data_IF_033747543465
#
_entry.id   IF_033747543465
#
_cell.length_a   1.000
_cell.length_b   1.000
_cell.length_c   1.000
_cell.angle_alpha   90.00
_cell.angle_beta   90.00
_cell.angle_gamma   90.00
#
_symmetry.space_group_name_H-M   'P 1'
#
loop_
_entity.id
_entity.type
_entity.pdbx_description
1 polymer ?
#
# COMPACT_ATOMS: atom_id res chain seq x y z
N UNK A 1 -6.41 32.86 61.80
CA UNK A 1 -7.37 31.98 61.31
C UNK A 1 -7.03 31.87 59.56
N UNK A 2 -5.38 31.11 59.20
CA UNK A 2 -5.66 29.71 58.75
C UNK A 2 -5.36 29.97 57.70
N UNK A 3 -4.31 29.73 56.67
CA UNK A 3 -3.75 29.69 55.33
C UNK A 3 -3.89 28.08 55.05
N UNK A 4 -4.88 28.05 53.86
CA UNK A 4 -5.35 26.81 53.41
C UNK A 4 -4.08 26.30 52.55
N UNK A 5 -3.59 25.34 52.48
CA UNK A 5 -2.23 25.25 51.29
C UNK A 5 -2.74 23.78 50.48
N UNK A 6 -2.99 24.17 48.92
CA UNK A 6 -3.33 22.56 48.61
C UNK A 6 -2.45 21.63 48.52
N UNK A 7 -2.12 20.39 48.21
CA UNK A 7 -1.51 19.51 48.41
C UNK A 7 -1.66 18.66 46.81
N UNK A 8 -0.28 18.91 46.50
CA UNK A 8 0.41 18.42 44.76
C UNK A 8 1.12 17.13 45.30
N UNK A 9 0.93 15.99 44.72
CA UNK A 9 1.59 14.93 44.86
C UNK A 9 2.04 14.89 43.73
N UNK A 10 3.38 14.43 43.41
CA UNK A 10 4.37 13.93 42.15
C UNK A 10 3.74 12.52 42.04
N UNK A 11 3.41 12.35 40.98
CA UNK A 11 3.42 11.18 40.49
C UNK A 11 4.29 10.64 39.33
N UNK A 12 5.22 9.32 39.85
CA UNK A 12 6.48 9.23 39.63
C UNK A 12 6.22 8.63 37.99
N UNK A 13 6.93 9.34 36.88
CA UNK A 13 7.15 8.93 35.41
C UNK A 13 7.68 7.38 35.79
N UNK A 14 6.75 6.77 35.18
CA UNK A 14 7.86 5.11 34.33
C UNK A 14 8.97 5.72 33.28
N UNK A 15 10.28 5.23 33.89
CA UNK A 15 11.61 5.41 32.73
C UNK A 15 10.69 4.57 31.81
N UNK A 16 10.67 4.98 30.42
CA UNK A 16 10.46 3.65 29.49
C UNK A 16 12.02 3.73 28.84
N UNK A 17 13.10 2.30 29.09
CA UNK A 17 14.03 1.90 28.22
C UNK A 17 13.90 1.62 26.98
N UNK A 18 14.08 2.50 26.35
CA UNK A 18 14.02 2.31 24.99
C UNK A 18 15.02 1.41 24.37
N UNK A 19 15.01 -0.23 24.08
CA UNK A 19 15.77 -0.86 23.53
C UNK A 19 15.16 -0.51 21.88
N UNK A 20 16.13 0.04 20.88
CA UNK A 20 16.42 -0.57 19.70
C UNK A 20 16.85 -1.80 19.46
N UNK A 21 15.91 -2.90 19.22
CA UNK A 21 16.59 -4.09 18.65
C UNK A 21 16.34 -3.52 17.29
N UNK A 22 17.45 -3.02 16.64
CA UNK A 22 17.83 -3.24 14.93
C UNK A 22 17.94 -4.71 14.57
N UNK A 23 17.21 -5.82 14.19
CA UNK A 23 17.49 -7.33 13.79
C UNK A 23 17.89 -7.12 12.47
N UNK A 24 19.50 -6.79 12.24
CA UNK A 24 20.52 -6.64 11.09
C UNK A 24 20.33 -8.20 10.99
N UNK A 25 19.43 -8.63 9.78
CA UNK A 25 19.71 -9.91 8.71
C UNK A 25 20.83 -9.83 7.73
N UNK A 26 22.07 -9.84 8.53
CA UNK A 26 23.55 -10.06 8.05
C UNK A 26 23.66 -11.84 6.98
N UNK A 27 23.36 -11.99 6.04
CA UNK A 27 23.45 -13.02 5.37
C UNK A 27 24.56 -13.04 4.44
N UNK A 28 26.19 -13.32 5.42
CA UNK A 28 27.31 -13.40 4.57
C UNK A 28 27.46 -13.86 3.59
N UNK A 29 28.35 -13.52 2.19
CA UNK A 29 28.46 -13.63 1.14
C UNK A 29 29.75 -14.52 1.16
N UNK A 30 30.54 -15.44 0.71
CA UNK A 30 31.69 -16.15 0.50
C UNK A 30 31.31 -17.20 -0.38
N UNK A 31 32.24 -16.79 -1.68
CA UNK A 31 32.90 -17.64 -2.79
C UNK A 31 32.86 -19.14 -2.80
N UNK A 32 32.02 -19.48 -3.74
CA UNK A 32 33.05 -20.62 -4.39
C UNK A 32 33.31 -21.09 -5.73
N UNK A 33 34.01 -20.57 -6.88
CA UNK A 33 34.46 -20.75 -8.10
C UNK A 33 33.62 -22.23 -8.89
N UNK A 34 32.89 -21.79 -10.33
CA UNK A 34 33.30 -22.60 -10.97
C UNK A 34 32.87 -22.98 -12.37
N UNK A 35 33.25 -22.86 -13.61
CA UNK A 35 33.01 -22.43 -14.55
C UNK A 35 31.69 -23.19 -15.14
N UNK A 36 31.06 -22.23 -16.56
CA UNK A 36 30.20 -22.14 -17.25
C UNK A 36 29.80 -20.85 -17.82
N UNK A 37 29.89 -20.43 -19.51
CA UNK A 37 29.25 -19.60 -19.72
C UNK A 37 28.08 -20.51 -20.98
N UNK A 38 26.99 -19.10 -21.30
CA UNK A 38 25.82 -18.94 -21.46
C UNK A 38 25.15 -19.66 -21.52
N UNK A 39 23.96 -19.29 -21.14
CA UNK A 39 23.11 -19.22 -21.89
C UNK A 39 22.02 -17.71 -21.44
N UNK A 40 21.22 -17.11 -22.36
CA UNK A 40 20.17 -15.93 -22.01
C UNK A 40 19.53 -16.33 -22.22
N UNK A 41 18.39 -15.94 -21.19
CA UNK A 41 17.26 -16.63 -20.85
C UNK A 41 16.30 -14.94 -21.14
N UNK A 42 16.26 -14.53 -22.41
CA UNK A 42 15.18 -13.60 -23.20
C UNK A 42 13.87 -14.33 -22.60
N UNK A 43 12.95 -13.81 -21.65
CA UNK A 43 11.94 -13.87 -21.33
C UNK A 43 11.17 -13.06 -22.21
N UNK A 44 10.69 -12.91 -23.53
CA UNK A 44 9.60 -12.14 -24.12
C UNK A 44 8.27 -12.91 -24.46
N UNK A 45 7.35 -12.68 -23.93
CA UNK A 45 6.09 -13.94 -24.01
C UNK A 45 5.14 -12.47 -24.67
N UNK A 46 4.98 -12.68 -25.87
CA UNK A 46 4.23 -12.04 -27.35
C UNK A 46 3.06 -12.58 -27.44
N UNK A 47 1.76 -12.15 -27.92
CA UNK A 47 0.82 -12.79 -28.52
C UNK A 47 -0.17 -13.84 -27.81
N UNK A 48 -1.42 -13.62 -27.35
CA UNK A 48 -2.67 -12.44 -28.11
C UNK A 48 -3.52 -13.59 -28.75
N UNK A 49 -5.12 -13.37 -28.05
CA UNK A 49 -6.08 -13.70 -28.56
C UNK A 49 -7.32 -13.31 -27.64
N UNK A 50 -7.86 -12.21 -27.81
CA UNK A 50 -9.05 -11.41 -28.89
C UNK A 50 -10.42 -12.10 -27.83
N UNK A 51 -11.08 -10.17 -27.43
CA UNK A 51 -12.31 -9.81 -28.18
C UNK A 51 -12.27 -9.15 -27.31
N UNK A 52 -13.00 -7.98 -27.56
CA UNK A 52 -13.73 -7.19 -26.83
C UNK A 52 -13.29 -5.77 -26.78
N UNK A 53 -13.75 -4.22 -27.26
CA UNK A 53 -13.05 -3.21 -27.26
C UNK A 53 -13.28 -2.72 -25.98
N UNK A 54 -11.96 -1.98 -25.40
CA UNK A 54 -11.57 -0.54 -24.70
C UNK A 54 -10.65 -0.16 -24.51
N UNK A 55 -10.10 0.45 -25.37
CA UNK A 55 -8.92 1.18 -25.16
C UNK A 55 -8.28 1.06 -24.35
N UNK A 56 -6.96 0.21 -24.19
CA UNK A 56 -5.99 0.59 -22.51
C UNK A 56 -5.48 1.37 -22.49
N UNK A 57 -6.42 2.04 -21.13
CA UNK A 57 -6.00 3.00 -20.17
C UNK A 57 -4.46 3.23 -20.83
N UNK A 58 -3.52 3.94 -20.61
CA UNK A 58 -2.39 4.31 -20.97
C UNK A 58 -1.66 2.92 -19.68
N UNK A 59 -0.66 2.11 -19.76
CA UNK A 59 -0.85 1.50 -18.57
C UNK A 59 0.14 2.23 -17.53
N UNK A 60 0.12 3.33 -17.15
CA UNK A 60 1.06 4.02 -16.21
C UNK A 60 1.24 3.13 -14.99
N UNK A 61 3.04 3.12 -14.94
CA UNK A 61 3.25 1.99 -14.39
C UNK A 61 2.54 2.21 -12.56
N UNK A 62 2.06 1.91 -12.19
CA UNK A 62 1.50 2.42 -10.75
C UNK A 62 3.04 1.56 -9.45
N UNK A 63 2.75 2.52 -9.18
CA UNK A 63 4.29 1.96 -7.89
C UNK A 63 3.75 2.99 -6.38
N UNK A 64 4.21 2.34 -5.35
CA UNK A 64 4.01 2.41 -4.49
C UNK A 64 4.91 3.97 -4.22
N UNK A 65 3.16 4.53 -3.46
CA UNK A 65 3.49 5.88 -3.38
C UNK A 65 2.94 6.75 -4.21
N UNK A 66 2.41 6.22 -5.84
CA UNK A 66 2.08 6.70 -7.08
C UNK A 66 0.38 7.37 -6.44
N UNK A 67 0.78 8.59 -6.69
CA UNK A 67 -1.07 9.41 -6.61
C UNK A 67 -2.44 8.44 -7.86
N UNK A 68 -3.27 8.26 -6.83
CA UNK A 68 -4.13 7.62 -8.22
C UNK A 68 -5.66 8.30 -7.69
N UNK A 69 -6.82 7.88 -8.99
CA UNK A 69 -7.96 8.65 -8.65
C UNK A 69 -8.70 7.27 -8.81
N UNK A 70 -9.86 7.10 -8.36
CA UNK A 70 -10.75 6.00 -8.23
C UNK A 70 -11.70 6.77 -9.70
N UNK A 71 -11.44 5.95 -10.78
CA UNK A 71 -12.70 5.81 -11.52
C UNK A 71 -13.90 5.39 -11.72
N UNK A 72 -14.17 4.15 -11.24
CA UNK A 72 -15.38 3.72 -10.59
C UNK A 72 -15.47 3.03 -9.22
N UNK A 73 -16.79 3.48 -8.80
CA UNK A 73 -17.01 2.91 -7.21
C UNK A 73 -16.75 1.17 -7.45
N UNK A 74 -16.25 0.49 -6.33
CA UNK A 74 -16.26 -0.57 -6.65
C UNK A 74 -17.20 -1.03 -5.57
N UNK A 75 -17.99 -2.52 -5.96
CA UNK A 75 -19.73 -2.63 -5.46
C UNK A 75 -19.16 -3.07 -3.87
N UNK A 76 -17.81 -3.43 -3.33
CA UNK A 76 -17.38 -4.22 -2.54
C UNK A 76 -15.86 -3.88 -2.20
N UNK A 77 -16.15 -3.55 -1.31
CA UNK A 77 -14.38 -3.34 -0.70
C UNK A 77 -13.94 -3.82 0.91
N UNK A 78 -12.71 -4.21 0.64
CA UNK A 78 -11.94 -4.69 2.14
C UNK A 78 -11.60 -3.77 2.75
N UNK A 79 -11.56 -3.77 4.09
CA UNK A 79 -10.76 -2.78 5.10
C UNK A 79 -9.61 -3.41 5.21
N UNK A 80 -8.87 -2.63 5.37
CA UNK A 80 -6.79 -2.75 5.96
C UNK A 80 -7.35 -2.63 7.14
N UNK A 81 -7.83 -3.16 8.12
CA UNK A 81 -8.05 -3.41 9.82
C UNK A 81 -7.29 -4.42 9.93
N UNK A 82 -6.89 -4.46 10.90
CA UNK A 82 -6.31 -5.64 11.91
C UNK A 82 -7.13 -7.04 11.58
N UNK A 83 -8.59 -7.16 11.31
CA UNK A 83 -9.52 -7.71 10.88
C UNK A 83 -10.12 -7.45 9.62
N UNK A 84 -9.99 -8.18 8.55
CA UNK A 84 -10.03 -7.37 7.06
C UNK A 84 -11.56 -7.77 7.22
N UNK A 85 -13.10 -6.91 6.89
CA UNK A 85 -14.08 -7.07 6.54
C UNK A 85 -14.20 -6.99 5.45
N UNK A 86 -14.98 -7.76 4.29
CA UNK A 86 -15.86 -7.30 3.46
C UNK A 86 -16.80 -6.78 3.30
N UNK A 87 -16.89 -5.26 2.88
CA UNK A 87 -18.30 -4.61 3.38
C UNK A 87 -18.96 -4.13 1.77
N UNK A 88 -19.83 -3.87 1.48
CA UNK A 88 -20.78 -3.37 0.52
C UNK A 88 -20.49 -1.11 0.49
N UNK A 89 -19.90 -1.34 -0.71
CA UNK A 89 -19.84 0.07 -0.93
C UNK A 89 -20.71 1.44 -0.96
N UNK A 90 -21.26 1.57 0.49
CA UNK A 90 -22.18 2.49 0.56
C UNK A 90 -21.94 3.77 -0.09
N UNK A 91 -21.24 4.13 -0.80
CA UNK A 91 -20.82 5.30 -0.74
C UNK A 91 -19.76 5.79 -0.01
N UNK A 92 -19.01 4.74 0.21
CA UNK A 92 -17.64 5.60 1.11
C UNK A 92 -16.39 5.43 0.57
N UNK A 93 -16.22 4.51 -1.01
CA UNK A 93 -15.69 5.25 -2.02
C UNK A 93 -16.24 5.66 -3.29
N UNK A 94 -16.25 6.30 -3.84
CA UNK A 94 -16.59 7.44 -5.21
C UNK A 94 -15.87 7.76 -6.01
N UNK A 95 -16.23 7.46 -7.25
CA UNK A 95 -15.39 7.96 -8.62
C UNK A 95 -14.69 9.30 -8.22
N UNK A 96 -13.50 9.53 -8.62
CA UNK A 96 -13.38 10.82 -8.26
C UNK A 96 -12.45 10.94 -7.04
N UNK A 97 -12.53 9.97 -6.18
CA UNK A 97 -11.69 9.80 -4.92
C UNK A 97 -10.74 9.69 -4.88
N UNK A 98 -9.81 10.82 -4.95
CA UNK A 98 -7.66 10.64 -4.42
C UNK A 98 -7.38 9.93 -3.82
N UNK A 99 -6.18 9.18 -3.81
CA UNK A 99 -5.59 8.93 -2.77
C UNK A 99 -4.18 8.36 -3.55
N UNK A 100 -3.48 7.45 -2.36
CA UNK A 100 -2.18 7.01 -2.90
C UNK A 100 -1.92 5.76 -2.57
N UNK A 101 -0.97 5.02 -3.26
CA UNK A 101 -1.02 3.44 -3.14
C UNK A 101 0.37 3.21 -2.22
N UNK A 102 -0.28 2.21 -0.79
CA UNK A 102 0.44 1.68 0.18
C UNK A 102 0.99 0.93 -0.09
N UNK A 103 0.44 0.01 -0.88
CA UNK A 103 0.98 -1.82 -1.11
C UNK A 103 0.22 -2.51 -2.43
N UNK A 104 1.27 -3.22 -3.18
CA UNK A 104 1.06 -4.14 -3.65
C UNK A 104 0.14 -4.90 -3.31
N UNK A 105 -0.87 -6.04 -3.57
CA UNK A 105 -1.37 -7.15 -3.07
C UNK A 105 -0.79 -8.24 -4.43
N UNK A 106 -1.23 -10.22 -4.65
CA UNK A 106 -1.56 -10.43 -5.57
C UNK A 106 -2.45 -10.48 -6.16
N UNK A 107 -3.23 -10.49 -7.34
CA UNK A 107 -3.78 -10.40 -7.98
C UNK A 107 -4.42 -9.39 -8.56
N UNK A 108 -3.41 -8.28 -8.94
CA UNK A 108 -3.90 -6.74 -8.97
C UNK A 108 -4.77 -6.00 -8.36
N UNK A 109 -4.73 -6.64 -6.70
CA UNK A 109 -5.11 -5.75 -5.53
C UNK A 109 -4.11 -4.81 -5.03
N UNK A 110 -4.68 -3.50 -4.54
CA UNK A 110 -3.88 -2.58 -4.19
C UNK A 110 -4.40 -2.15 -2.65
N UNK A 111 -3.37 -2.13 -2.17
CA UNK A 111 -4.03 -1.23 -0.80
C UNK A 111 -4.08 0.31 -1.38
N UNK A 112 -4.56 1.15 -1.19
CA UNK A 112 -5.10 2.46 -1.17
C UNK A 112 -5.25 3.46 -0.05
N UNK A 113 -4.94 4.36 0.33
CA UNK A 113 -4.77 5.29 1.11
C UNK A 113 -5.95 6.64 0.28
N UNK A 114 -6.95 6.64 0.91
CA UNK A 114 -7.90 7.64 0.30
C UNK A 114 -8.30 8.26 1.77
N UNK A 115 -9.39 9.70 1.34
CA UNK A 115 -9.31 10.40 2.96
C UNK A 115 -10.06 9.88 3.53
N UNK A 116 -11.18 8.86 3.34
CA UNK A 116 -12.06 7.77 4.37
C UNK A 116 -10.84 6.79 5.33
N UNK A 117 -9.84 6.27 4.74
CA UNK A 117 -9.20 4.98 4.99
C UNK A 117 -8.60 4.29 4.25
N UNK A 118 -7.92 3.58 4.31
CA UNK A 118 -6.92 2.21 3.96
C UNK A 118 -7.94 1.40 3.19
N UNK A 119 -8.33 1.10 2.23
CA UNK A 119 -8.71 -0.48 1.36
C UNK A 119 -8.29 -0.97 0.31
N UNK A 120 -8.21 -2.05 0.08
CA UNK A 120 -8.47 -3.07 -0.65
C UNK A 120 -8.87 -2.83 -2.10
N UNK A 121 -8.30 -2.06 -3.29
CA UNK A 121 -8.96 -2.30 -4.32
C UNK A 121 -8.34 -2.95 -5.59
N UNK A 122 -9.32 -3.10 -6.50
CA UNK A 122 -8.91 -3.84 -7.71
C UNK A 122 -8.18 -2.82 -8.59
N UNK A 123 -6.84 -3.05 -9.09
CA UNK A 123 -6.38 -1.73 -10.24
C UNK A 123 -7.04 -1.69 -11.35
N UNK A 124 -8.69 -1.98 -11.41
CA UNK A 124 -9.54 -1.48 -12.61
C UNK A 124 -10.30 -0.92 -12.36
N UNK A 125 -10.12 -0.31 -11.28
CA UNK A 125 -11.11 0.61 -9.23
C UNK A 125 -10.44 2.36 -10.04
N UNK A 126 -8.54 2.35 -9.99
CA UNK A 126 -8.06 3.45 -10.42
C UNK A 126 -7.51 3.56 -11.44
N UNK A 127 -6.90 4.80 -11.44
CA UNK A 127 -5.75 5.07 -12.44
C UNK A 127 -4.87 5.97 -11.73
N UNK A 128 -3.91 5.90 -12.25
CA UNK A 128 -2.77 7.09 -12.07
C UNK A 128 -3.04 8.45 -12.16
N UNK A 129 -2.90 9.16 -11.27
CA UNK A 129 -3.03 10.74 -11.14
C UNK A 129 -2.21 11.38 -12.32
N UNK A 130 -2.44 11.67 -13.25
CA UNK A 130 -1.54 12.51 -13.79
C UNK A 130 -2.10 14.51 -13.73
N UNK A 131 -0.82 15.04 -12.91
CA UNK A 131 -0.85 16.07 -12.59
C UNK A 131 0.35 16.76 -13.97
N UNK A 132 -1.24 17.58 -14.84
CA UNK A 132 -0.54 18.03 -15.98
C UNK A 132 0.16 19.70 -15.10
N UNK A 133 1.20 19.65 -15.65
CA UNK A 133 2.33 20.88 -14.71
C UNK A 133 1.70 22.38 -15.22
#
# INVERSE_FOLDING_TARGET
>A
MAASFSPTTPISRPSIRTLTSISSFNVSNNLSTRSQPRSIVKCESSASAADGQTPPAKSQKLEIGSPVIVIEAPKMIKTAASVPCLRVNSGIINPGDVGRIVSRKPKDVWAVRLKVGTYLIDGRYFRALELDQ
#
